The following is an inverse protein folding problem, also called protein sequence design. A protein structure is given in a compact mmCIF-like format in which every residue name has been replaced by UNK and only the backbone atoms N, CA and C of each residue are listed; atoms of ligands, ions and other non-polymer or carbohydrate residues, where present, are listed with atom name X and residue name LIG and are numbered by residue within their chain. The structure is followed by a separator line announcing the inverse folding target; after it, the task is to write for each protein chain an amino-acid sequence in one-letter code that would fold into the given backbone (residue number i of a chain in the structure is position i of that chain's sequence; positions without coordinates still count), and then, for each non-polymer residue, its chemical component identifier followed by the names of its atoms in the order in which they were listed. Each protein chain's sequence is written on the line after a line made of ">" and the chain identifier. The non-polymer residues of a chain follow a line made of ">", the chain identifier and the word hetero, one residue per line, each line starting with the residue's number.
data_IF_825318786538
#
_entry.id   IF_825318786538
#
_cell.length_a   1.000
_cell.length_b   1.000
_cell.length_c   1.000
_cell.angle_alpha   90.00
_cell.angle_beta   90.00
_cell.angle_gamma   90.00
#
_symmetry.space_group_name_H-M   'P 1'
#
loop_
_entity.id
_entity.type
_entity.pdbx_description
1 polymer ?
#
# COMPACT_ATOMS: atom_id res chain seq x y z
N UNK A 1 53.99 -2.80 22.56
CA UNK A 1 52.73 -3.38 22.91
C UNK A 1 51.45 -2.37 21.94
N UNK A 2 51.34 -2.44 21.03
CA UNK A 2 50.23 -1.66 20.56
C UNK A 2 48.65 -2.06 21.35
N UNK A 3 47.88 -1.60 21.40
CA UNK A 3 46.47 -2.57 22.29
C UNK A 3 45.45 -1.31 21.07
N UNK A 4 45.10 -2.34 20.50
CA UNK A 4 44.00 -2.04 19.86
C UNK A 4 42.54 -1.57 20.60
N UNK A 5 41.64 -0.73 20.73
CA UNK A 5 40.57 0.06 20.72
C UNK A 5 39.62 -0.63 20.15
N UNK A 6 38.42 -1.80 19.80
CA UNK A 6 37.39 -2.27 19.58
C UNK A 6 36.62 -1.23 19.79
N UNK A 7 36.20 -0.69 18.74
CA UNK A 7 34.55 0.20 19.58
C UNK A 7 33.38 -0.77 18.20
N UNK A 8 33.26 -1.10 19.89
CA UNK A 8 31.82 -1.92 19.19
C UNK A 8 30.25 -1.05 18.88
N UNK A 9 30.17 -1.11 17.64
CA UNK A 9 28.52 0.18 17.39
C UNK A 9 27.47 -1.39 17.65
N UNK A 10 26.91 -0.69 18.91
CA UNK A 10 25.60 -1.61 19.44
C UNK A 10 24.47 -0.75 18.12
N UNK A 11 23.94 -1.48 17.17
CA UNK A 11 22.64 -0.84 16.31
C UNK A 11 21.51 -1.45 17.21
N UNK A 12 21.16 -0.09 17.80
CA UNK A 12 19.47 -0.44 18.85
C UNK A 12 18.46 -0.22 17.60
N UNK A 13 18.19 -1.71 17.23
CA UNK A 13 17.09 -1.90 16.83
C UNK A 13 15.94 -1.72 17.39
N UNK A 14 15.52 -0.13 16.74
CA UNK A 14 13.69 -0.10 17.47
C UNK A 14 12.85 -0.64 16.56
N UNK A 15 12.11 -2.07 17.19
CA UNK A 15 11.35 -2.93 17.24
C UNK A 15 10.10 -1.90 17.28
N UNK A 16 9.10 -1.28 16.42
CA UNK A 16 7.98 -0.70 16.28
C UNK A 16 7.11 -1.91 16.28
N UNK A 17 6.46 -2.34 17.51
CA UNK A 17 5.63 -3.59 17.91
C UNK A 17 4.02 -2.83 17.04
N UNK A 18 3.43 -3.25 16.18
CA UNK A 18 1.93 -2.82 15.96
C UNK A 18 1.41 -2.75 17.21
N UNK A 19 0.70 -1.96 18.49
CA UNK A 19 -0.34 -1.31 18.61
C UNK A 19 -1.10 -1.69 18.24
N UNK A 20 -1.73 -3.09 18.22
CA UNK A 20 -3.09 -3.50 17.80
C UNK A 20 -4.19 -3.11 18.71
N UNK A 21 -4.68 -1.84 18.26
CA UNK A 21 -5.85 -1.33 19.66
C UNK A 21 -7.40 -2.07 19.17
N UNK A 22 -7.26 -3.21 19.78
CA UNK A 22 -8.32 -3.60 20.24
C UNK A 22 -9.68 -3.20 19.66
N UNK A 23 -10.52 -2.76 18.32
CA UNK A 23 -11.42 -2.19 18.57
C UNK A 23 -12.56 -3.48 19.51
N UNK A 24 -13.25 -2.68 20.17
CA UNK A 24 -14.42 -3.41 21.10
C UNK A 24 -14.97 -4.34 19.68
N UNK A 25 -14.88 -5.64 20.49
CA UNK A 25 -15.99 -6.34 19.13
C UNK A 25 -17.41 -5.99 18.89
N UNK A 26 -17.36 -5.69 17.99
CA UNK A 26 -18.69 -4.87 17.38
C UNK A 26 -19.48 -6.13 16.80
N UNK A 27 -20.90 -5.85 17.00
CA UNK A 27 -21.42 -7.05 16.94
C UNK A 27 -21.28 -7.69 14.96
N UNK A 28 -20.17 -8.52 15.11
CA UNK A 28 -20.34 -9.17 13.84
C UNK A 28 -21.10 -10.49 13.12
N UNK A 29 -22.68 -9.96 13.70
CA UNK A 29 -23.19 -11.59 13.69
C UNK A 29 -24.46 -10.38 12.56
N UNK A 30 -24.18 -9.10 12.27
CA UNK A 30 -25.10 -8.00 11.67
C UNK A 30 -25.12 -8.47 9.71
N UNK A 31 -23.68 -8.61 9.55
CA UNK A 31 -23.67 -8.75 8.05
C UNK A 31 -24.02 -10.48 7.43
N UNK A 32 -24.84 -10.82 7.32
CA UNK A 32 -25.05 -12.12 6.97
C UNK A 32 -24.64 -12.37 5.19
N UNK A 33 -23.11 -12.67 5.28
CA UNK A 33 -22.36 -13.21 3.94
C UNK A 33 -22.34 -14.53 3.88
N UNK A 34 -22.55 -14.49 2.33
CA UNK A 34 -22.30 -15.77 2.06
C UNK A 34 -20.88 -16.34 1.32
N UNK A 35 -20.41 -15.45 1.53
CA UNK A 35 -19.18 -15.82 0.77
C UNK A 35 -17.98 -16.62 2.26
N UNK A 36 -17.60 -17.60 2.00
CA UNK A 36 -16.95 -18.80 2.94
C UNK A 36 -15.41 -17.69 4.04
N UNK A 37 -15.10 -16.59 3.30
CA UNK A 37 -13.96 -15.35 4.17
C UNK A 37 -14.95 -14.32 3.61
N UNK A 38 -14.29 -13.71 4.64
CA UNK A 38 -14.43 -12.00 4.42
C UNK A 38 -13.72 -11.41 5.15
N UNK A 39 -13.51 -10.13 4.74
CA UNK A 39 -12.57 -8.95 5.68
C UNK A 39 -12.69 -7.82 5.43
N UNK A 40 -12.99 -6.16 6.19
CA UNK A 40 -13.01 -5.26 5.70
C UNK A 40 -12.11 -4.57 6.38
N UNK A 41 -10.76 -3.51 5.80
CA UNK A 41 -9.64 -3.34 6.42
C UNK A 41 -10.02 -1.70 5.89
N UNK A 42 -9.55 -0.93 7.20
CA UNK A 42 -9.18 0.74 6.83
C UNK A 42 -8.07 0.67 6.11
N UNK A 43 -7.80 1.34 4.73
CA UNK A 43 -6.48 1.22 4.33
C UNK A 43 -5.88 2.49 4.72
N UNK A 44 -6.05 3.20 5.75
CA UNK A 44 -4.63 4.19 6.20
C UNK A 44 -4.08 3.53 7.42
N UNK A 45 -4.62 2.87 8.33
CA UNK A 45 -4.02 2.40 9.29
C UNK A 45 -3.86 0.94 9.38
N UNK A 46 -4.72 0.17 8.47
CA UNK A 46 -5.06 -1.18 8.46
C UNK A 46 -5.20 -1.95 9.48
N UNK A 47 -6.37 -1.35 10.38
CA UNK A 47 -7.29 -1.62 11.26
C UNK A 47 -8.66 -2.94 10.71
N UNK A 48 -8.60 -4.11 11.17
CA UNK A 48 -9.93 -4.52 10.40
C UNK A 48 -11.29 -4.22 11.26
N UNK A 49 -12.19 -3.82 10.67
CA UNK A 49 -13.47 -3.25 11.20
C UNK A 49 -14.59 -4.67 11.07
N UNK A 50 -14.67 -5.14 10.53
CA UNK A 50 -15.08 -7.11 9.66
C UNK A 50 -14.10 -8.04 9.74
N UNK A 51 -14.42 -9.24 10.10
CA UNK A 51 -13.94 -10.40 9.57
C UNK A 51 -14.99 -11.45 9.49
N UNK A 52 -14.63 -12.63 8.79
CA UNK A 52 -15.31 -13.56 8.85
C UNK A 52 -14.18 -15.06 8.20
N UNK A 53 -13.78 -15.57 9.45
CA UNK A 53 -13.06 -16.96 8.71
C UNK A 53 -11.61 -15.69 7.79
N UNK A 54 -11.11 -14.85 7.88
CA UNK A 54 -10.58 -14.40 7.28
C UNK A 54 -9.09 -14.66 7.04
N UNK A 55 -8.77 -15.43 8.16
CA UNK A 55 -7.17 -16.37 7.90
C UNK A 55 -7.37 -17.22 7.32
N UNK A 56 -8.49 -18.05 6.72
CA UNK A 56 -8.82 -19.47 5.98
C UNK A 56 -8.02 -18.96 5.01
N UNK A 57 -7.07 -20.21 4.63
CA UNK A 57 -6.17 -20.48 3.80
C UNK A 57 -6.99 -20.63 1.86
N UNK A 58 -7.11 -20.23 1.06
CA UNK A 58 -8.06 -20.57 -0.01
C UNK A 58 -7.67 -20.03 -1.37
N UNK A 59 -7.92 -21.10 -2.71
CA UNK A 59 -7.65 -20.60 -3.84
C UNK A 59 -8.10 -18.95 -3.85
N UNK A 60 -7.42 -18.02 -4.49
CA UNK A 60 -7.47 -16.85 -4.73
C UNK A 60 -7.98 -16.74 -5.94
N UNK A 61 -7.47 -17.04 -6.85
CA UNK A 61 -7.83 -16.93 -8.75
C UNK A 61 -6.75 -15.45 -9.14
N UNK A 62 -7.42 -14.78 -9.68
CA UNK A 62 -7.01 -13.70 -10.68
C UNK A 62 -7.43 -12.94 -9.64
N UNK A 63 -6.88 -12.59 -8.26
CA UNK A 63 -6.82 -11.98 -6.77
C UNK A 63 -4.99 -11.78 -7.00
N UNK A 64 -4.65 -12.57 -7.25
CA UNK A 64 -3.25 -12.95 -7.15
C UNK A 64 -2.44 -11.57 -8.11
N UNK A 65 -2.96 -11.28 -9.62
CA UNK A 65 -2.38 -10.41 -9.53
C UNK A 65 -2.42 -8.66 -8.89
N UNK A 66 -3.17 -8.97 -8.09
CA UNK A 66 -2.98 -7.64 -7.02
C UNK A 66 -1.22 -7.54 -6.38
N UNK A 67 -0.71 -8.55 -6.20
CA UNK A 67 0.56 -8.94 -5.84
C UNK A 67 1.67 -8.48 -7.31
N UNK A 68 1.04 -9.36 -8.30
CA UNK A 68 1.46 -8.94 -9.38
C UNK A 68 2.14 -7.43 -9.57
N UNK A 69 1.29 -6.78 -9.53
CA UNK A 69 1.03 -5.54 -9.86
C UNK A 69 1.79 -4.45 -8.99
N UNK A 70 1.48 -4.70 -7.70
CA UNK A 70 2.20 -4.56 -6.74
C UNK A 70 4.16 -4.97 -6.71
N UNK A 71 4.52 -5.90 -7.26
CA UNK A 71 5.73 -5.88 -7.57
C UNK A 71 6.24 -4.89 -9.02
N UNK A 72 5.51 -5.02 -10.25
CA UNK A 72 5.63 -4.27 -11.17
C UNK A 72 5.80 -2.90 -10.86
N UNK A 73 5.05 -2.24 -9.93
CA UNK A 73 5.03 -0.58 -9.35
C UNK A 73 6.21 -0.42 -8.43
N UNK A 74 6.46 -1.82 -7.62
CA UNK A 74 7.60 -1.20 -7.22
C UNK A 74 9.27 -1.96 -8.14
N UNK A 75 8.97 -2.36 -8.78
CA UNK A 75 9.97 -2.56 -10.06
C UNK A 75 10.35 -1.39 -10.35
N UNK A 76 9.41 -0.76 -11.14
CA UNK A 76 9.29 0.72 -11.79
C UNK A 76 9.54 1.70 -11.07
N UNK A 77 9.41 1.74 -9.91
CA UNK A 77 9.71 3.08 -8.70
C UNK A 77 11.26 2.81 -8.27
N UNK A 78 11.64 1.81 -7.93
CA UNK A 78 13.50 1.31 -7.87
C UNK A 78 14.12 1.73 -8.91
N UNK A 79 13.44 1.85 -10.83
CA UNK A 79 14.11 2.06 -11.36
C UNK A 79 14.65 1.66 -12.48
N UNK A 80 14.32 -0.11 -12.10
CA UNK A 80 14.55 -0.84 -12.96
C UNK A 80 13.85 -0.85 -14.34
N UNK A 81 12.99 0.16 -14.86
CA UNK A 81 12.34 -0.02 -15.97
C UNK A 81 11.40 1.49 -16.24
N UNK A 82 11.63 1.70 -17.35
CA UNK A 82 10.29 2.83 -17.53
C UNK A 82 9.10 2.74 -18.24
N UNK A 83 7.85 2.85 -17.89
CA UNK A 83 6.18 2.65 -18.38
C UNK A 83 6.70 2.64 -20.08
N UNK A 84 7.32 3.62 -20.50
CA UNK A 84 7.50 3.43 -21.89
C UNK A 84 8.39 2.32 -22.64
N UNK A 85 9.47 1.50 -21.76
CA UNK A 85 9.88 0.36 -21.88
C UNK A 85 9.06 -0.60 -23.00
N UNK A 86 10.02 -0.96 -23.65
CA UNK A 86 9.12 -2.34 -24.46
C UNK A 86 9.26 -3.61 -23.69
N UNK A 87 8.52 -4.53 -23.43
CA UNK A 87 7.87 -5.62 -22.96
C UNK A 87 8.22 -6.63 -24.44
N UNK A 88 8.57 -7.48 -24.16
CA UNK A 88 8.53 -8.59 -25.01
C UNK A 88 7.47 -10.00 -24.67
N UNK A 89 6.71 -10.49 -25.67
CA UNK A 89 6.35 -11.48 -25.53
C UNK A 89 6.87 -13.17 -25.22
N UNK A 90 7.20 -13.71 -24.42
CA UNK A 90 7.40 -15.41 -24.42
C UNK A 90 6.87 -16.40 -25.26
N UNK A 91 7.01 -17.74 -25.90
CA UNK A 91 6.12 -18.57 -26.25
C UNK A 91 5.43 -19.15 -24.83
N UNK A 92 5.57 -18.86 -23.61
CA UNK A 92 5.35 -18.96 -22.07
C UNK A 92 3.90 -18.12 -22.10
N UNK A 93 4.68 -17.16 -22.31
CA UNK A 93 3.06 -15.65 -21.82
C UNK A 93 2.20 -16.12 -22.71
N UNK A 94 2.27 -15.78 -23.88
CA UNK A 94 1.44 -15.82 -25.17
C UNK A 94 0.65 -17.30 -24.93
N UNK A 95 0.99 -18.82 -24.37
CA UNK A 95 0.84 -19.82 -24.19
C UNK A 95 -0.43 -19.46 -23.16
N UNK A 96 -0.10 -18.48 -21.86
CA UNK A 96 -1.46 -18.41 -20.82
C UNK A 96 -2.52 -18.90 -21.58
N UNK A 97 -3.27 -19.94 -20.64
CA UNK A 97 -5.05 -19.94 -20.61
C UNK A 97 -5.64 -18.97 -19.56
N UNK A 98 -6.80 -19.18 -19.72
CA UNK A 98 -8.26 -18.20 -19.04
C UNK A 98 -8.11 -16.73 -19.62
N UNK A 99 -8.10 -15.36 -19.28
CA UNK A 99 -8.09 -14.45 -19.14
C UNK A 99 -6.82 -13.91 -19.98
N UNK A 100 -7.33 -13.36 -21.30
CA UNK A 100 -6.47 -13.33 -21.90
C UNK A 100 -6.59 -11.67 -22.91
N UNK A 101 -5.42 -11.17 -23.50
CA UNK A 101 -5.57 -10.29 -24.64
C UNK A 101 -5.02 -10.55 -25.88
N UNK A 102 -4.76 -12.17 -25.68
CA UNK A 102 -4.31 -12.50 -26.89
C UNK A 102 -2.83 -12.47 -27.54
N UNK A 103 -2.00 -12.51 -26.68
CA UNK A 103 -0.56 -11.83 -27.51
C UNK A 103 0.03 -12.42 -27.98
N UNK A 104 1.01 -12.29 -29.07
CA UNK A 104 1.03 -13.14 -30.17
C UNK A 104 3.05 -13.77 -29.75
N UNK A 105 3.29 -14.73 -29.64
CA UNK A 105 4.90 -15.05 -29.29
C UNK A 105 5.83 -14.08 -30.08
N UNK A 106 6.66 -13.07 -29.45
CA UNK A 106 7.15 -11.87 -29.84
C UNK A 106 6.93 -10.68 -30.24
N UNK A 107 5.28 -10.45 -30.25
CA UNK A 107 4.98 -9.53 -30.29
C UNK A 107 5.61 -8.46 -29.04
N UNK A 108 5.90 -7.26 -29.17
CA UNK A 108 5.95 -6.00 -28.05
C UNK A 108 5.23 -5.27 -28.13
N UNK A 109 4.91 -5.26 -26.35
CA UNK A 109 4.16 -3.66 -26.30
C UNK A 109 4.68 -2.95 -25.20
N UNK A 110 4.34 -1.88 -24.48
CA UNK A 110 4.95 -1.35 -23.45
C UNK A 110 4.46 -1.15 -22.30
N UNK A 111 5.67 -1.41 -21.17
CA UNK A 111 5.42 -1.65 -19.76
C UNK A 111 3.91 -0.80 -19.52
N UNK A 112 3.48 0.33 -19.49
CA UNK A 112 2.34 0.65 -19.47
C UNK A 112 1.11 -0.18 -19.84
N UNK A 113 1.18 -0.20 -21.12
CA UNK A 113 -0.05 -1.14 -22.01
C UNK A 113 -0.06 -2.41 -21.18
N UNK A 114 0.69 -3.27 -21.25
CA UNK A 114 0.90 -4.62 -20.36
C UNK A 114 0.54 -4.22 -18.95
N UNK A 115 0.49 -3.22 -18.11
CA UNK A 115 0.28 -3.50 -16.48
C UNK A 115 -1.21 -2.80 -16.78
N UNK A 116 -1.52 -2.09 -17.71
CA UNK A 116 -3.21 -1.74 -18.17
C UNK A 116 -4.07 -3.19 -18.57
N UNK A 117 -3.37 -3.95 -19.15
CA UNK A 117 -3.92 -5.22 -19.54
C UNK A 117 -4.34 -6.15 -18.04
N UNK A 118 -3.69 -6.25 -17.28
CA UNK A 118 -3.27 -6.70 -16.23
C UNK A 118 -4.13 -6.41 -15.32
N UNK A 119 -4.89 -5.14 -15.11
CA UNK A 119 -5.64 -4.39 -14.39
C UNK A 119 -6.81 -4.09 -14.62
N UNK A 120 -7.10 -4.09 -15.74
CA UNK A 120 -8.41 -3.63 -16.66
C UNK A 120 -8.68 -5.27 -17.50
N UNK A 121 -8.56 -6.00 -17.74
CA UNK A 121 -8.71 -7.22 -18.48
C UNK A 121 -8.44 -8.58 -17.78
N UNK A 122 -7.72 -8.15 -16.91
CA UNK A 122 -7.38 -9.22 -16.02
C UNK A 122 -6.77 -10.62 -16.63
N UNK A 123 -5.49 -9.96 -17.91
CA UNK A 123 -4.66 -10.70 -18.69
C UNK A 123 -3.86 -11.09 -17.95
N UNK A 124 -3.86 -12.85 -17.95
CA UNK A 124 -2.48 -13.71 -17.52
C UNK A 124 -2.01 -13.61 -18.73
N UNK A 125 -1.54 -13.46 -19.82
CA UNK A 125 -0.71 -13.45 -20.67
C UNK A 125 0.46 -11.89 -20.52
N UNK A 126 -0.29 -11.10 -20.01
CA UNK A 126 0.44 -9.72 -20.19
C UNK A 126 1.25 -10.03 -18.17
N UNK A 127 0.26 -10.72 -17.67
CA UNK A 127 0.80 -10.82 -16.19
C UNK A 127 2.17 -11.59 -16.39
N UNK A 128 2.21 -12.83 -17.00
CA UNK A 128 3.30 -13.40 -17.04
C UNK A 128 4.44 -13.19 -17.89
N UNK A 129 4.26 -12.08 -18.70
CA UNK A 129 5.21 -11.56 -19.22
C UNK A 129 6.05 -10.29 -18.96
N UNK A 130 5.09 -10.04 -18.02
CA UNK A 130 5.61 -8.81 -17.13
C UNK A 130 6.41 -9.37 -16.06
N UNK A 131 5.94 -10.51 -15.23
CA UNK A 131 6.76 -11.08 -14.46
C UNK A 131 8.20 -11.62 -14.95
N UNK A 132 8.10 -11.81 -16.11
CA UNK A 132 9.43 -12.32 -17.13
C UNK A 132 10.19 -11.05 -16.97
N UNK A 133 9.84 -9.88 -17.90
CA UNK A 133 10.66 -9.03 -17.63
C UNK A 133 10.69 -8.09 -16.54
N UNK A 134 10.48 -8.43 -15.07
CA UNK A 134 11.05 -8.00 -14.14
C UNK A 134 12.27 -8.96 -13.30
N UNK A 135 11.62 -10.01 -13.74
CA UNK A 135 12.74 -10.56 -12.45
C UNK A 135 13.30 -11.68 -13.82
N UNK A 136 13.28 -11.85 -15.04
CA UNK A 136 13.89 -12.55 -15.79
C UNK A 136 13.43 -14.20 -16.27
N UNK A 137 12.11 -14.30 -15.31
CA UNK A 137 11.71 -15.53 -15.50
C UNK A 137 10.07 -15.58 -14.42
N UNK A 138 9.42 -16.09 -14.74
CA UNK A 138 7.65 -16.22 -13.89
C UNK A 138 8.15 -16.93 -12.52
N UNK A 139 9.06 -18.13 -12.17
CA UNK A 139 9.76 -18.31 -11.14
C UNK A 139 10.19 -17.31 -10.28
N UNK A 140 11.25 -17.15 -11.22
CA UNK A 140 12.17 -15.43 -10.18
C UNK A 140 11.32 -14.59 -9.87
N UNK A 141 10.29 -14.51 -10.30
CA UNK A 141 9.25 -13.01 -9.95
C UNK A 141 8.28 -14.15 -9.12
N UNK A 142 7.71 -15.24 -8.89
CA UNK A 142 7.11 -15.89 -7.82
C UNK A 142 7.80 -16.34 -6.18
N UNK A 143 9.16 -16.52 -6.71
CA UNK A 143 10.24 -16.37 -5.80
C UNK A 143 10.14 -14.70 -4.78
N UNK A 144 10.01 -13.45 -5.96
CA UNK A 144 10.11 -12.28 -4.99
C UNK A 144 8.04 -11.84 -4.41
N UNK A 145 7.22 -12.65 -5.24
CA UNK A 145 5.73 -12.39 -5.01
C UNK A 145 6.03 -13.30 -3.45
N UNK A 146 6.27 -14.20 -2.78
CA UNK A 146 6.84 -15.11 -1.76
C UNK A 146 7.20 -14.39 -0.43
N UNK A 147 8.48 -14.00 -1.47
CA UNK A 147 9.19 -13.15 -0.20
C UNK A 147 8.55 -11.74 0.36
N UNK A 148 7.93 -11.01 -0.82
CA UNK A 148 7.20 -9.73 -0.47
C UNK A 148 6.11 -9.86 0.51
N UNK A 149 5.51 -11.44 0.31
CA UNK A 149 4.28 -11.36 1.28
C UNK A 149 4.62 -12.00 2.66
N UNK A 150 5.85 -12.41 3.20
CA UNK A 150 6.63 -12.67 4.16
C UNK A 150 7.13 -11.11 4.83
N UNK A 151 7.60 -10.25 3.74
CA UNK A 151 7.54 -8.85 4.60
C UNK A 151 6.36 -7.98 4.81
N UNK A 152 5.79 -8.20 3.78
CA UNK A 152 3.93 -7.77 4.40
C UNK A 152 2.91 -8.59 5.86
N UNK A 153 3.93 -9.29 6.17
CA UNK A 153 3.06 -10.77 7.19
C UNK A 153 1.81 -11.11 6.52
N UNK A 154 1.68 -12.03 5.64
CA UNK A 154 0.97 -12.43 5.36
C UNK A 154 1.12 -13.90 5.17
N UNK A 155 0.50 -14.50 6.21
CA UNK A 155 1.15 -16.10 6.97
C UNK A 155 0.38 -17.05 6.27
N UNK A 156 -0.49 -16.41 5.53
CA UNK A 156 -1.78 -17.59 5.08
C UNK A 156 -1.61 -17.31 3.58
N UNK A 157 -0.31 -17.31 3.29
CA UNK A 157 -0.26 -17.04 1.50
C UNK A 157 1.17 -17.98 0.72
N UNK A 158 1.00 -18.19 -0.16
CA UNK A 158 2.28 -19.01 -0.71
C UNK A 158 1.53 -18.97 -2.90
N UNK A 159 1.88 -18.02 -3.14
CA UNK A 159 2.51 -17.90 -4.78
C UNK A 159 2.84 -19.24 -5.01
N UNK A 160 2.29 -19.49 -6.54
CA UNK A 160 3.00 -20.51 -7.31
C UNK A 160 3.13 -20.41 -8.77
N UNK A 161 2.18 -19.29 -9.02
CA UNK A 161 2.07 -18.51 -10.32
C UNK A 161 2.09 -17.13 -10.29
N UNK A 162 2.13 -16.20 -11.42
CA UNK A 162 2.18 -14.61 -11.28
C UNK A 162 0.64 -14.16 -11.53
N UNK A 163 -0.08 -15.27 -12.12
CA UNK A 163 -1.88 -14.65 -12.71
C UNK A 163 -3.18 -15.52 -11.91
N UNK A 164 -2.71 -16.11 -11.43
CA UNK A 164 -3.98 -16.80 -10.01
C UNK A 164 -4.54 -18.28 -11.19
N UNK A 165 -3.81 -18.96 -12.04
CA UNK A 165 -4.63 -19.79 -12.56
C UNK A 165 -4.67 -21.13 -11.28
N UNK A 166 -5.26 -22.10 -11.48
CA UNK A 166 -5.47 -22.97 -10.28
C UNK A 166 -4.11 -24.06 -10.46
N UNK A 167 -3.69 -23.95 -8.95
CA UNK A 167 -2.38 -24.53 -8.91
C UNK A 167 -2.27 -25.18 -7.22
N UNK A 168 -1.60 -26.63 -7.36
CA UNK A 168 -1.81 -27.00 -5.94
C UNK A 168 -0.80 -26.14 -4.75
N UNK A 169 -1.44 -25.55 -3.90
CA UNK A 169 -0.67 -24.78 -2.83
C UNK A 169 -0.73 -23.19 -3.26
N UNK A 170 -1.21 -23.14 -4.29
CA UNK A 170 -1.55 -21.71 -4.97
C UNK A 170 -3.03 -21.40 -3.91
N UNK A 171 -2.37 -20.44 -2.57
CA UNK A 171 -3.84 -19.78 -1.55
C UNK A 171 -2.97 -18.60 -1.05
N UNK A 172 -3.92 -17.98 -0.44
CA UNK A 172 -4.16 -16.58 0.23
C UNK A 172 -5.48 -16.75 0.87
N UNK A 173 -5.55 -15.96 2.12
CA UNK A 173 -6.56 -15.49 3.30
C UNK A 173 -7.37 -14.22 2.29
N UNK A 174 -8.87 -13.87 2.96
CA UNK A 174 -8.82 -12.69 2.72
C UNK A 174 -8.15 -11.55 3.99
N UNK A 175 -8.14 -12.03 4.88
CA UNK A 175 -7.04 -10.76 5.66
C UNK A 175 -5.41 -10.68 4.83
N UNK A 176 -4.54 -11.53 4.27
CA UNK A 176 -3.88 -11.36 3.80
C UNK A 176 -3.98 -10.65 2.30
N UNK A 177 -5.09 -11.08 1.66
CA UNK A 177 -5.38 -10.51 0.38
C UNK A 177 -5.87 -8.83 0.47
N UNK A 178 -6.44 -8.61 1.54
CA UNK A 178 -6.24 -7.12 2.27
C UNK A 178 -5.30 -6.30 2.46
N UNK A 179 -4.00 -6.85 2.90
CA UNK A 179 -2.50 -6.52 3.31
C UNK A 179 -2.08 -6.18 2.04
N UNK A 180 -2.19 -6.82 1.13
CA UNK A 180 -1.56 -6.62 -0.28
C UNK A 180 -2.31 -5.65 -0.85
N UNK A 181 -3.64 -5.87 -0.92
CA UNK A 181 -4.39 -4.50 -1.26
C UNK A 181 -4.22 -3.00 -0.93
N UNK A 182 -4.14 -3.09 0.23
CA UNK A 182 -3.60 -1.78 1.17
C UNK A 182 -2.25 -1.27 0.72
N UNK A 183 -1.35 -2.25 0.96
CA UNK A 183 0.21 -1.89 0.18
C UNK A 183 -0.25 -1.06 -1.19
N UNK A 184 -0.76 -1.64 -2.61
CA UNK A 184 -0.64 -1.65 -3.46
C UNK A 184 -1.67 0.06 -3.68
N UNK A 185 -2.61 0.42 -3.24
CA UNK A 185 -3.58 1.56 -3.05
C UNK A 185 -3.06 2.72 -2.57
N UNK A 186 -2.16 2.14 -1.47
CA UNK A 186 -1.08 3.35 -0.35
C UNK A 186 -0.21 3.59 -0.53
N UNK A 187 0.82 2.72 -1.37
CA UNK A 187 2.38 3.13 -1.81
C UNK A 187 1.92 3.49 -3.44
N UNK A 188 1.27 3.02 -4.07
CA UNK A 188 0.97 3.41 -5.66
C UNK A 188 -0.47 4.13 -5.55
N UNK A 189 -0.97 5.06 -5.04
CA UNK A 189 -2.36 5.96 -5.65
C UNK A 189 -2.51 5.35 -7.28
N UNK A 190 -1.62 5.90 -7.93
CA UNK A 190 -1.92 6.03 -9.23
C UNK A 190 -2.28 5.00 -10.16
N UNK A 191 -2.78 3.79 -9.47
CA UNK A 191 -3.05 2.80 -10.40
C UNK A 191 -4.49 3.20 -10.20
N UNK A 192 -5.43 3.79 -9.35
CA UNK A 192 -6.51 4.44 -9.95
C UNK A 192 -6.65 4.57 -11.25
N UNK A 193 -5.66 5.11 -12.02
CA UNK A 193 -5.76 5.46 -13.16
C UNK A 193 -6.30 4.10 -14.01
N UNK A 194 -6.15 2.81 -13.47
CA UNK A 194 -6.09 1.71 -14.60
C UNK A 194 -7.40 0.88 -13.95
N UNK A 195 -7.59 1.20 -12.64
CA UNK A 195 -8.31 0.39 -11.94
C UNK A 195 -9.84 0.78 -11.86
N UNK A 196 -10.18 2.42 -12.21
CA UNK A 196 -11.46 2.74 -11.97
C UNK A 196 -11.63 2.79 -13.74
N UNK A 197 -10.87 2.73 -14.82
CA UNK A 197 -11.34 2.67 -16.28
C UNK A 197 -12.36 1.74 -16.37
N UNK A 198 -13.20 1.87 -17.00
CA UNK A 198 -14.35 1.07 -17.40
C UNK A 198 -13.46 -0.08 -18.50
N UNK A 199 -13.44 1.32 -19.69
CA UNK A 199 -12.86 0.36 -20.80
C UNK A 199 -11.75 1.51 -21.52
N UNK A 200 -10.74 0.86 -22.33
CA UNK A 200 -9.64 1.27 -23.08
C UNK A 200 -9.44 0.13 -24.31
N UNK A 201 -8.49 0.56 -24.80
CA UNK A 201 -8.18 -0.86 -25.93
C UNK A 201 -6.30 -0.59 -26.03
N UNK A 202 -5.83 -1.41 -26.60
CA UNK A 202 -4.31 -1.70 -27.05
C UNK A 202 -4.18 -1.40 -28.48
N UNK A 203 -3.17 -1.36 -29.16
CA UNK A 203 -2.85 -2.18 -30.19
C UNK A 203 -1.82 -3.04 -30.28
N UNK A 204 -2.45 -4.13 -30.98
CA UNK A 204 -1.27 -5.67 -30.94
C UNK A 204 -0.37 -4.78 -32.14
N UNK A 205 0.70 -5.26 -32.01
CA UNK A 205 1.59 -5.23 -33.22
C UNK A 205 2.30 -6.11 -33.92
N UNK A 206 1.91 -6.91 -34.43
CA UNK A 206 2.68 -8.35 -34.96
C UNK A 206 3.04 -8.50 -36.66
N UNK A 207 2.98 -9.36 -36.81
CA UNK A 207 3.86 -9.81 -38.00
C UNK A 207 2.72 -9.62 -39.30
N UNK A 208 0.82 -9.81 -38.98
CA UNK A 208 0.28 -9.73 -39.35
C UNK A 208 -0.32 -8.21 -39.85
N UNK A 209 0.43 -7.15 -38.90
CA UNK A 209 -0.14 -5.52 -38.82
C UNK A 209 -0.43 -5.30 -37.96
N UNK A 210 -1.17 -3.94 -37.56
CA UNK A 210 -1.50 -3.59 -36.24
C UNK A 210 -3.03 -3.65 -36.28
N UNK A 211 -3.71 -4.59 -34.96
CA UNK A 211 -4.85 -4.03 -34.48
C UNK A 211 -5.28 -3.59 -33.43
N UNK A 212 -6.12 -2.72 -33.28
CA UNK A 212 -7.00 -2.77 -32.26
C UNK A 212 -7.54 -3.81 -30.99
N UNK A 213 -7.35 -3.93 -29.81
CA UNK A 213 -8.03 -4.58 -29.51
C UNK A 213 -8.83 -3.90 -28.03
N UNK A 214 -10.06 -4.02 -28.17
CA UNK A 214 -10.51 -3.50 -26.81
C UNK A 214 -10.37 -4.14 -25.49
N UNK A 215 -10.39 -3.45 -24.41
CA UNK A 215 -10.39 -3.57 -22.50
C UNK A 215 -11.44 -3.94 -21.89
N UNK A 216 -11.94 -4.29 -21.43
CA UNK A 216 -13.41 -4.40 -20.42
C UNK A 216 -13.11 -4.66 -19.24
N UNK A 217 -13.09 -3.61 -18.12
CA UNK A 217 -12.80 -4.01 -16.76
C UNK A 217 -13.32 -4.71 -16.00
N UNK A 218 -12.92 -6.08 -15.51
CA UNK A 218 -13.87 -7.43 -15.13
C UNK A 218 -14.48 -6.80 -13.52
N UNK A 219 -14.30 -5.88 -13.17
CA UNK A 219 -14.71 -4.80 -11.73
C UNK A 219 -15.87 -4.27 -11.94
N UNK A 220 -17.11 -4.85 -11.90
CA UNK A 220 -18.00 -4.11 -11.75
C UNK A 220 -18.68 -3.53 -10.49
N UNK A 221 -17.91 -3.02 -9.26
CA UNK A 221 -18.03 -2.57 -8.62
C UNK A 221 -18.10 -1.11 -9.00
N UNK A 222 -16.88 -0.70 -9.67
CA UNK A 222 -16.65 1.04 -10.65
C UNK A 222 -17.83 1.38 -10.98
N UNK A 223 -18.43 0.83 -11.29
CA UNK A 223 -19.76 1.03 -11.96
C UNK A 223 -20.57 0.70 -10.96
N UNK A 224 -21.09 0.22 -10.10
CA UNK A 224 -22.39 -0.19 -9.38
C UNK A 224 -22.08 0.57 -7.95
N UNK A 225 -21.16 1.11 -7.19
CA UNK A 225 -20.09 1.41 -6.43
C UNK A 225 -20.02 2.91 -6.07
N UNK A 226 -20.58 3.93 -5.69
CA UNK A 226 -19.60 5.22 -5.61
C UNK A 226 -18.92 5.65 -4.49
N UNK A 227 -17.33 6.13 -5.35
CA UNK A 227 -16.17 6.23 -4.46
C UNK A 227 -15.17 4.62 -4.78
N UNK A 228 -15.98 3.82 -5.26
CA UNK A 228 -15.23 2.41 -5.59
C UNK A 228 -13.74 2.94 -6.30
N UNK A 229 -12.82 3.17 -6.31
CA UNK A 229 -11.58 3.24 -6.44
C UNK A 229 -10.60 1.91 -6.94
N UNK A 230 -11.50 0.48 -7.10
CA UNK A 230 -11.04 -0.49 -7.79
C UNK A 230 -11.24 -1.91 -7.02
N UNK A 231 -10.75 -3.35 -7.01
CA UNK A 231 -9.55 -3.56 -7.42
C UNK A 231 -9.16 -4.93 -8.07
N UNK A 232 -9.63 -5.62 -7.70
CA UNK A 232 -9.61 -6.53 -8.78
C UNK A 232 -10.07 -8.11 -8.30
N UNK A 233 -10.51 -8.54 -9.52
CA UNK A 233 -11.79 -9.89 -9.11
C UNK A 233 -11.06 -10.82 -9.40
N UNK A 234 -11.17 -12.26 -8.89
CA UNK A 234 -10.95 -13.35 -9.44
C UNK A 234 -12.13 -14.16 -9.55
N UNK A 235 -11.51 -15.31 -10.58
CA UNK A 235 -12.43 -16.40 -10.43
C UNK A 235 -11.68 -17.61 -11.13
N UNK A 236 -12.19 -19.11 -10.58
CA UNK A 236 -11.59 -20.48 -11.04
C UNK A 236 -12.76 -21.22 -10.49
N UNK A 237 -12.44 -22.43 -11.22
CA UNK A 237 -13.76 -23.60 -10.72
C UNK A 237 -13.35 -23.88 -9.15
N UNK A 238 -12.20 -23.66 -8.98
CA UNK A 238 -11.75 -24.12 -7.74
C UNK A 238 -11.80 -22.88 -6.72
N UNK A 239 -11.72 -21.77 -6.72
CA UNK A 239 -11.62 -20.84 -5.97
C UNK A 239 -13.59 -20.10 -5.97
N UNK A 240 -13.91 -20.45 -6.62
CA UNK A 240 -15.09 -19.77 -7.02
C UNK A 240 -15.28 -18.28 -7.15
N UNK A 241 -16.00 -17.58 -6.57
CA UNK A 241 -15.57 -15.67 -7.02
C UNK A 241 -14.83 -15.16 -5.84
N UNK A 242 -14.25 -14.49 -6.10
CA UNK A 242 -13.34 -13.83 -4.98
C UNK A 242 -13.59 -12.07 -6.09
N UNK A 243 -13.31 -11.05 -5.09
CA UNK A 243 -13.26 -10.30 -5.18
C UNK A 243 -12.70 -9.01 -3.72
N UNK A 244 -11.17 -8.66 -4.62
CA UNK A 244 -10.91 -7.55 -3.09
C UNK A 244 -11.30 -6.11 -4.18
N UNK A 245 -12.27 -5.88 -3.49
CA UNK A 245 -12.91 -4.14 -3.72
C UNK A 245 -12.20 -2.97 -2.67
N UNK A 246 -12.11 -1.94 -3.44
CA UNK A 246 -11.65 -0.71 -2.51
C UNK A 246 -12.71 0.23 -2.86
N UNK A 247 -12.69 1.71 -2.25
CA UNK A 247 -13.40 2.57 -2.00
C UNK A 247 -12.98 3.66 -1.05
N UNK A 248 -13.14 4.84 -1.39
CA UNK A 248 -12.62 6.11 -1.21
C UNK A 248 -13.85 7.30 -0.64
N UNK A 249 -14.51 7.49 0.36
CA UNK A 249 -15.26 8.95 0.46
C UNK A 249 -14.57 9.69 1.75
N UNK A 250 -15.00 10.79 1.15
CA UNK A 250 -14.42 12.27 2.11
C UNK A 250 -12.92 12.12 2.99
N UNK A 251 -12.07 11.35 2.02
CA UNK A 251 -10.82 10.53 2.67
C UNK A 251 -10.65 9.91 3.61
N UNK A 252 -11.54 8.99 3.58
CA UNK A 252 -12.13 7.85 4.38
C UNK A 252 -11.94 6.54 3.17
N UNK A 253 -10.74 5.70 3.35
CA UNK A 253 -10.83 4.70 2.16
C UNK A 253 -10.52 3.24 3.08
N UNK A 254 -11.23 2.39 2.39
CA UNK A 254 -11.67 1.04 2.73
C UNK A 254 -11.24 0.23 2.32
N UNK A 255 -10.89 -1.01 2.24
CA UNK A 255 -10.48 -2.23 1.46
C UNK A 255 -11.42 -3.87 1.92
N UNK A 256 -12.39 -4.12 1.15
CA UNK A 256 -13.41 -4.89 1.47
C UNK A 256 -12.91 -6.08 0.98
N UNK A 257 -12.62 -7.47 0.94
CA UNK A 257 -12.36 -8.79 0.44
C UNK A 257 -13.24 -9.88 0.93
N UNK A 258 -13.86 -10.43 -0.17
CA UNK A 258 -14.87 -11.45 0.25
C UNK A 258 -14.12 -12.65 -1.38
N UNK A 259 -14.17 -14.02 -0.32
CA UNK A 259 -13.52 -15.06 -0.56
C UNK A 259 -14.69 -16.54 -0.83
N UNK A 260 -14.58 -17.07 -2.60
CA UNK A 260 -15.40 -17.86 -2.36
C UNK A 260 -17.04 -17.82 -2.14
N UNK A 261 -17.47 -16.49 -2.95
CA UNK A 261 -18.87 -16.15 -3.01
C UNK A 261 -19.33 -17.55 -4.24
N UNK A 262 -20.59 -17.71 -3.22
CA UNK A 262 -21.22 -18.49 -4.26
C UNK A 262 -21.55 -18.66 -5.74
N UNK A 263 -21.79 -17.22 -6.18
CA UNK A 263 -22.08 -16.41 -7.71
C UNK A 263 -21.41 -14.94 -8.13
N UNK A 264 -21.50 -14.92 -8.96
CA UNK A 264 -20.93 -13.62 -9.74
C UNK A 264 -21.38 -12.55 -9.07
N UNK A 265 -22.66 -12.43 -8.96
CA UNK A 265 -23.13 -11.14 -7.98
C UNK A 265 -23.07 -11.49 -6.75
N UNK A 266 -22.97 -12.17 -5.93
CA UNK A 266 -22.59 -11.65 -4.56
C UNK A 266 -21.71 -11.47 -3.76
N UNK A 267 -20.66 -11.41 -4.96
CA UNK A 267 -18.86 -10.82 -4.85
C UNK A 267 -19.55 -9.07 -4.29
N UNK A 268 -19.99 -8.80 -5.41
CA UNK A 268 -20.28 -7.82 -5.67
C UNK A 268 -20.76 -7.04 -3.96
N UNK A 269 -21.86 -8.00 -4.23
CA UNK A 269 -23.22 -7.11 -3.75
C UNK A 269 -22.78 -7.26 -2.04
N UNK A 270 -21.76 -8.39 -1.60
CA UNK A 270 -21.35 -8.51 -0.21
C UNK A 270 -20.27 -7.66 0.27
N UNK A 271 -19.06 -7.43 -1.13
CA UNK A 271 -17.95 -6.06 -1.23
C UNK A 271 -18.92 -4.65 -0.66
N UNK A 272 -19.80 -4.45 -1.34
CA UNK A 272 -20.68 -3.45 -1.58
C UNK A 272 -21.26 -2.99 0.26
N UNK A 273 -22.18 -4.32 0.92
CA UNK A 273 -22.80 -4.32 2.20
C UNK A 273 -21.02 -3.91 3.33
N UNK A 274 -20.42 -4.57 2.98
CA UNK A 274 -19.05 -4.43 3.39
C UNK A 274 -18.61 -3.03 4.00
N UNK A 275 -18.54 -2.09 2.75
CA UNK A 275 -17.94 -1.11 2.12
C UNK A 275 -19.54 -0.03 3.32
N UNK A 276 -20.57 -0.10 3.08
CA UNK A 276 -21.26 0.58 3.68
C UNK A 276 -21.52 0.31 5.14
N UNK A 277 -20.83 -0.43 5.54
CA UNK A 277 -20.99 -0.78 7.10
C UNK A 277 -19.52 0.12 7.95
N UNK A 278 -18.47 0.07 6.84
CA UNK A 278 -17.69 0.81 7.55
C UNK A 278 -17.54 2.26 7.34
N UNK A 279 -18.33 2.86 5.84
CA UNK A 279 -19.05 3.70 5.96
C UNK A 279 -19.74 4.56 6.71
N UNK A 280 -20.58 3.79 7.05
CA UNK A 280 -22.02 3.92 8.15
C UNK A 280 -21.30 4.23 9.23
N UNK A 281 -20.42 3.52 10.14
CA UNK A 281 -20.21 3.12 11.17
C UNK A 281 -18.91 3.77 11.61
N UNK A 282 -18.12 4.11 10.75
CA UNK A 282 -16.68 4.62 11.28
C UNK A 282 -15.98 5.65 9.92
N UNK A 283 -15.51 6.11 10.60
CA UNK A 283 -14.76 7.55 10.12
C UNK A 283 -13.00 7.69 10.84
N UNK A 284 -12.82 8.57 9.59
CA UNK A 284 -10.26 8.92 10.10
C UNK A 284 -11.05 10.44 10.27
N UNK A 285 -9.92 10.60 11.28
CA UNK A 285 -9.27 11.50 11.87
C UNK A 285 -8.08 11.69 11.67
N UNK A 286 -7.39 12.94 11.00
CA UNK A 286 -6.25 12.97 10.84
C UNK A 286 -5.46 13.91 11.39
N UNK A 287 -4.25 13.79 12.01
CA UNK A 287 -3.15 14.38 12.46
C UNK A 287 -3.03 15.87 11.60
N UNK A 288 -2.04 16.38 12.06
CA UNK A 288 -1.61 17.41 11.30
C UNK A 288 -0.78 17.13 10.27
N UNK A 289 -1.06 17.72 8.80
CA UNK A 289 -0.23 17.46 7.72
C UNK A 289 1.05 17.24 7.84
N UNK A 290 1.71 16.58 7.03
CA UNK A 290 3.03 16.54 6.80
C UNK A 290 3.47 17.58 6.30
N UNK A 291 4.82 18.10 7.30
CA UNK A 291 5.26 19.50 6.79
C UNK A 291 4.53 20.60 7.58
N UNK A 292 3.89 20.45 8.55
CA UNK A 292 3.05 21.56 9.06
C UNK A 292 3.85 22.06 10.11
N UNK A 293 4.39 23.02 10.17
CA UNK A 293 5.35 24.05 11.31
C UNK A 293 4.51 23.92 13.09
N UNK A 294 5.59 23.47 13.49
CA UNK A 294 5.49 23.14 15.31
C UNK A 294 5.65 23.88 16.27
N UNK A 295 6.71 25.07 15.88
CA UNK A 295 7.40 25.91 15.97
C UNK A 295 9.21 25.82 16.16
N UNK A 296 9.81 26.85 16.36
CA UNK A 296 11.05 27.22 16.19
C UNK A 296 12.21 26.24 17.71
N UNK A 297 12.96 25.71 17.29
CA UNK A 297 13.89 25.29 18.41
C UNK A 297 14.86 26.38 18.19
N UNK A 298 15.58 26.63 19.25
CA UNK A 298 17.09 27.01 19.80
C UNK A 298 18.30 25.72 18.76
N UNK A 299 19.38 26.52 17.67
CA UNK A 299 20.43 25.71 18.11
C UNK A 299 21.53 25.91 18.11
N UNK A 300 22.24 25.35 18.87
CA UNK A 300 23.70 25.89 19.34
C UNK A 300 24.23 25.77 18.81
N UNK A 301 25.51 26.65 18.89
CA UNK A 301 26.73 26.68 17.48
C UNK A 301 26.38 26.71 16.33
N UNK A 302 25.35 26.67 15.91
CA UNK A 302 24.43 26.91 14.43
C UNK A 302 25.06 28.22 14.09
N UNK A 303 25.24 28.35 12.21
CA UNK A 303 24.82 29.21 11.62
C UNK A 303 23.84 29.67 11.55
N UNK A 304 22.44 29.34 12.12
CA UNK A 304 21.04 30.37 12.23
C UNK A 304 20.92 29.55 14.08
N UNK A 305 20.20 31.14 14.48
CA UNK A 305 20.41 30.86 16.09
C UNK A 305 18.77 29.69 16.34
N UNK A 306 17.71 29.34 15.41
CA UNK A 306 16.82 28.53 15.15
C UNK A 306 16.37 27.95 14.02
N UNK A 307 15.80 26.93 14.15
CA UNK A 307 15.64 25.99 13.15
C UNK A 307 13.78 25.45 13.53
N UNK A 308 12.89 25.38 12.39
CA UNK A 308 11.54 25.20 12.71
C UNK A 308 11.60 23.40 12.84
N UNK A 309 10.53 22.99 13.80
CA UNK A 309 10.12 21.31 13.62
C UNK A 309 9.12 21.45 13.04
N UNK A 310 8.85 20.45 12.28
CA UNK A 310 7.82 20.15 11.40
C UNK A 310 7.57 18.68 11.35
N UNK A 311 6.06 18.59 10.73
CA UNK A 311 5.77 17.27 11.36
C UNK A 311 6.18 16.37 10.22
N UNK A 312 6.69 15.24 10.35
CA UNK A 312 7.63 14.04 9.52
C UNK A 312 6.25 13.35 8.71
N UNK A 313 5.50 12.94 9.42
CA UNK A 313 4.38 11.50 9.19
C UNK A 313 3.01 12.10 9.49
N UNK A 314 1.70 12.52 8.52
CA UNK A 314 0.64 12.33 8.93
C UNK A 314 -0.06 11.27 9.50
N UNK A 315 -0.47 11.47 11.34
CA UNK A 315 -1.31 10.34 11.62
C UNK A 315 -2.36 10.19 11.65
N UNK A 316 -2.97 9.25 11.09
CA UNK A 316 -4.04 8.68 10.70
C UNK A 316 -4.94 7.52 11.98
N UNK A 317 -6.11 7.99 12.53
CA UNK A 317 -6.79 7.31 13.32
C UNK A 317 -8.34 7.01 13.09
N UNK A 318 -8.36 5.69 12.44
CA UNK A 318 -9.60 5.12 12.53
C UNK A 318 -10.74 5.31 13.94
N UNK A 319 -11.70 5.92 14.01
CA UNK A 319 -13.09 6.19 14.72
C UNK A 319 -14.34 5.64 14.84
N UNK A 320 -14.80 5.05 15.65
CA UNK A 320 -16.55 4.77 15.55
C UNK A 320 -16.99 5.86 15.45
N UNK A 321 -18.06 6.28 14.20
CA UNK A 321 -19.02 7.40 14.29
C UNK A 321 -19.81 7.74 15.58
N UNK A 322 -19.98 6.57 16.47
CA UNK A 322 -20.69 7.15 17.93
C UNK A 322 -20.06 7.30 19.13
N UNK A 323 -18.62 7.53 19.10
CA UNK A 323 -17.71 7.83 19.77
C UNK A 323 -16.94 9.03 19.18
N UNK A 324 -17.19 9.84 20.31
CA UNK A 324 -17.37 11.31 20.53
C UNK A 324 -15.86 11.68 21.61
N UNK A 325 -15.12 10.35 21.67
CA UNK A 325 -14.34 10.79 22.53
C UNK A 325 -13.23 12.11 22.16
N UNK A 326 -12.18 12.23 23.17
CA UNK A 326 -11.63 14.16 23.78
C UNK A 326 -10.76 13.29 22.78
N UNK A 327 -10.24 14.06 21.76
CA UNK A 327 -8.87 14.33 20.72
C UNK A 327 -8.14 15.37 21.25
N UNK A 328 -6.68 14.73 21.46
CA UNK A 328 -6.00 15.69 21.83
C UNK A 328 -4.55 15.51 21.25
N UNK A 329 -3.43 16.55 21.35
CA UNK A 329 -2.58 16.59 20.76
C UNK A 329 -1.33 17.11 21.78
N UNK A 330 -0.26 16.58 22.35
CA UNK A 330 0.77 16.98 22.67
C UNK A 330 2.31 17.37 21.96
N UNK A 331 2.65 18.00 21.83
CA UNK A 331 4.08 18.41 21.16
C UNK A 331 4.59 18.46 21.91
N UNK A 332 5.67 17.86 22.25
CA UNK A 332 7.45 17.63 23.00
C UNK A 332 8.38 17.83 22.09
N UNK A 333 9.00 19.21 22.12
CA UNK A 333 10.01 19.83 21.32
C UNK A 333 10.94 19.68 22.17
N UNK A 334 12.59 18.97 21.55
CA UNK A 334 13.27 19.11 22.33
C UNK A 334 13.96 20.62 22.08
N UNK A 335 14.33 20.94 23.87
CA UNK A 335 14.70 22.83 24.09
C UNK A 335 15.41 22.96 23.83
N UNK A 336 16.34 22.29 23.43
CA UNK A 336 17.79 22.71 22.16
C UNK A 336 18.23 22.09 21.20
N UNK A 337 18.83 22.40 20.01
CA UNK A 337 19.72 21.11 19.35
C UNK A 337 21.02 21.43 18.86
N UNK A 338 22.11 20.79 18.66
CA UNK A 338 23.34 21.69 18.15
C UNK A 338 23.97 21.33 16.93
N UNK A 339 23.92 22.19 16.43
CA UNK A 339 24.82 22.10 15.18
C UNK A 339 26.10 21.36 14.89
N UNK A 340 26.48 20.60 13.82
CA UNK A 340 25.88 20.73 12.36
C UNK A 340 24.50 19.84 12.92
N UNK A 341 23.24 20.16 12.01
CA UNK A 341 22.08 19.21 12.30
C UNK A 341 21.81 19.17 10.45
N UNK A 342 21.40 18.20 9.95
CA UNK A 342 20.67 17.71 9.22
C UNK A 342 19.28 18.09 8.52
N UNK A 343 18.87 18.40 7.66
CA UNK A 343 17.60 18.46 7.47
C UNK A 343 16.88 17.13 7.70
N UNK A 344 15.51 16.97 8.10
CA UNK A 344 14.83 15.52 8.48
C UNK A 344 15.20 14.98 9.70
N UNK A 345 16.41 15.77 10.43
CA UNK A 345 17.03 15.13 12.02
C UNK A 345 15.35 15.20 12.82
N UNK A 346 15.31 14.01 14.03
CA UNK A 346 14.61 14.29 14.54
C UNK A 346 14.80 15.38 15.86
N UNK A 347 13.75 16.36 15.83
CA UNK A 347 13.75 17.67 16.72
C UNK A 347 12.81 17.80 17.83
N UNK A 348 11.54 16.78 17.76
CA UNK A 348 11.02 16.61 18.88
C UNK A 348 10.12 15.09 18.87
N UNK A 349 8.63 15.00 19.48
CA UNK A 349 7.80 13.76 19.10
C UNK A 349 6.36 14.80 19.25
N UNK A 350 5.21 14.50 18.50
CA UNK A 350 3.76 14.40 18.86
C UNK A 350 3.21 13.50 18.91
N UNK A 351 2.23 13.92 19.79
CA UNK A 351 1.66 12.35 20.31
C UNK A 351 0.10 12.63 20.62
N UNK A 352 -0.62 11.60 20.12
CA UNK A 352 -2.07 11.65 19.64
C UNK A 352 -2.82 11.00 20.67
N UNK A 353 -3.77 11.54 21.22
CA UNK A 353 -4.43 10.41 22.64
C UNK A 353 -6.02 10.80 22.09
N UNK A 354 -6.52 9.51 22.33
CA UNK A 354 -7.93 9.80 22.17
C UNK A 354 -8.94 9.08 24.03
N UNK A 355 -9.04 9.90 24.67
CA UNK A 355 -9.86 9.73 25.95
C UNK A 355 -8.76 9.44 26.79
N UNK A 356 -7.18 10.25 27.01
CA UNK A 356 -6.42 10.09 27.00
C UNK A 356 -5.00 9.08 27.02
N UNK A 357 -5.81 8.23 26.14
CA UNK A 357 -5.03 6.85 25.45
C UNK A 357 -4.72 6.92 24.21
N UNK A 358 -3.17 6.96 24.29
CA UNK A 358 -2.48 7.14 23.00
C UNK A 358 -2.78 6.09 21.52
N UNK A 359 -3.03 7.00 20.56
CA UNK A 359 -3.56 5.99 19.70
C UNK A 359 -2.30 6.66 18.12
N UNK A 360 -1.62 7.27 18.72
CA UNK A 360 -0.61 7.69 17.32
C UNK A 360 0.28 8.44 18.23
N UNK A 361 2.04 8.39 17.19
CA UNK A 361 2.49 9.48 17.57
C UNK A 361 3.33 9.68 15.92
N UNK A 362 3.61 11.16 15.55
CA UNK A 362 4.80 10.99 14.98
C UNK A 362 6.06 12.26 15.31
N UNK A 363 7.46 11.53 14.81
CA UNK A 363 8.59 12.55 14.79
C UNK A 363 8.05 13.98 14.26
N UNK A 364 8.63 15.15 15.06
CA UNK A 364 8.85 16.36 14.42
C UNK A 364 10.19 16.33 14.19
N UNK A 365 10.20 16.77 13.06
CA UNK A 365 11.80 16.67 12.45
C UNK A 365 12.26 18.29 11.51
N UNK A 366 13.85 18.38 11.81
CA UNK A 366 14.55 19.87 11.09
C UNK A 366 13.65 20.21 9.79
N UNK A 367 13.01 21.16 9.09
CA UNK A 367 12.83 21.80 8.39
C UNK A 367 13.53 22.04 7.26
N UNK A 368 15.40 22.04 7.36
CA UNK A 368 16.49 22.29 7.05
C UNK A 368 17.78 21.91 7.49
N UNK A 369 18.64 22.05 7.08
CA UNK A 369 19.82 21.65 7.88
C UNK A 369 20.67 23.25 8.04
N UNK A 370 21.13 23.20 9.31
CA UNK A 370 22.12 24.28 10.01
C UNK A 370 23.00 23.79 10.49
N UNK A 371 24.13 24.02 9.66
CA UNK A 371 25.60 23.81 9.65
C UNK A 371 26.37 24.91 10.67
N UNK A 372 27.35 24.36 11.21
CA UNK A 372 28.38 25.02 12.36
C UNK A 372 28.65 26.11 11.95
N UNK A 373 27.96 27.32 12.97
CA UNK A 373 28.53 28.54 12.61
C UNK A 373 30.29 28.70 12.98
N UNK A 374 31.08 29.79 12.20
CA UNK A 374 32.47 29.52 12.30
C UNK A 374 32.81 30.33 13.63
N UNK A 375 34.34 30.36 14.15
CA UNK A 375 34.41 31.07 15.75
C UNK A 375 34.11 32.59 15.77
N UNK A 376 34.76 32.92 14.22
CA UNK A 376 34.61 34.59 14.19
C UNK A 376 32.61 34.74 14.44
N UNK A 377 32.05 34.35 13.54
CA UNK A 377 30.33 34.50 13.73
C UNK A 377 30.04 34.15 15.58
N UNK A 378 30.40 33.17 15.92
CA UNK A 378 30.21 32.59 17.57
C UNK A 378 31.02 34.00 17.90
N UNK A 379 32.13 34.77 17.91
CA UNK A 379 32.93 35.64 18.73
C UNK A 379 31.90 37.20 18.44
N UNK A 380 31.54 37.72 17.18
CA UNK A 380 30.66 38.55 17.15
C UNK A 380 29.06 38.38 17.99
N UNK A 381 28.66 36.93 18.22
CA UNK A 381 27.48 36.98 18.52
C UNK A 381 27.88 37.94 20.43
N UNK A 382 28.83 36.60 20.74
CA UNK A 382 29.10 37.15 21.76
C UNK A 382 29.02 38.79 22.37
N UNK A 383 29.85 39.21 21.51
CA UNK A 383 30.21 40.86 21.55
C UNK A 383 28.68 41.59 22.06
N UNK A 384 28.04 40.95 20.57
CA UNK A 384 26.23 41.62 21.01
C UNK A 384 25.53 41.12 22.13
N UNK A 385 25.79 40.26 22.97
CA UNK A 385 25.32 40.12 24.34
C UNK A 385 25.54 40.75 25.15
N UNK A 386 27.03 41.71 24.66
CA UNK A 386 27.85 42.49 26.26
C UNK A 386 27.47 44.19 26.09
N UNK A 387 27.38 44.26 24.62
CA UNK A 387 26.43 45.70 24.74
C UNK A 387 25.03 46.14 24.63
#
# INVERSE_FOLDING_TARGET
>A
MKKKILAAVTAFFCFLAPFSVCAEEGDNSSLQLQSKSAVLMDQATGTVVYEKNSHEAMPLASVTKVMTLLLIYEAQADGKFAWTDTVQVSDHAAAMGGSQVFLEPGETQTAADMTKCIAIASANDAAVAMAEFVAGSEEAFVEKMNQRAKELGMKDTVFVNACGLDADGHVSSAYDIALMSRELMRKFPEIKEYTTTWMDSITHKTRKGETEFGLTNTNKLIKWYEGATGLKTGSTGKALYCLSGTAEKNGFALVGVVMAAPDFKIRFQEVMKLLDYGFANYTIEKGYPVGQDMGMIPVEKGMKEGINAVVKDEISVLMSKGNKGEWETKTELMPNVKAPIAQGSKVGEMVYTLDGKEVGKTDLIAAEAVEKASIHMMLQRMMKQWC
#
